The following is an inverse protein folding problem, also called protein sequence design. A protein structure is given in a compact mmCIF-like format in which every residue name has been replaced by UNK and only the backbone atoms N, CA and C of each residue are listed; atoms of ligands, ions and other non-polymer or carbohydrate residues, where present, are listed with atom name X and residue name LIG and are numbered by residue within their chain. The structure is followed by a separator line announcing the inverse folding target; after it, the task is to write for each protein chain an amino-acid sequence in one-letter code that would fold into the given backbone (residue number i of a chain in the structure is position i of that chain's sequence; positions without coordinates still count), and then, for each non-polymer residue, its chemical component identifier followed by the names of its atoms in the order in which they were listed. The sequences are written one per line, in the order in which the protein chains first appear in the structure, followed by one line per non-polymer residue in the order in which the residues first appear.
data_IF_513433795527
#
_entry.id   IF_513433795527
#
_cell.length_a   1.000
_cell.length_b   1.000
_cell.length_c   1.000
_cell.angle_alpha   90.00
_cell.angle_beta   90.00
_cell.angle_gamma   90.00
#
_symmetry.space_group_name_H-M   'P 1'
#
loop_
_entity.id
_entity.type
_entity.pdbx_description
1 polymer ?
#
# COMPACT_ATOMS: atom_id res chain seq x y z
N UNK A 1 6.63 10.72 -24.08
CA UNK A 1 7.46 11.10 -22.88
C UNK A 1 8.96 11.13 -22.97
N UNK A 2 8.82 12.11 -21.88
CA UNK A 2 10.33 12.14 -21.20
C UNK A 2 10.98 10.07 -20.74
N UNK A 3 12.15 10.24 -21.22
CA UNK A 3 12.28 8.60 -20.83
C UNK A 3 13.35 8.56 -19.74
N UNK A 4 13.23 9.65 -18.89
CA UNK A 4 14.19 9.74 -17.94
C UNK A 4 12.69 9.55 -16.63
N UNK A 5 11.87 10.00 -17.29
CA UNK A 5 10.40 10.50 -15.88
C UNK A 5 9.93 8.87 -16.56
N UNK A 6 9.97 8.26 -17.23
CA UNK A 6 9.64 6.65 -17.32
C UNK A 6 10.45 5.57 -16.40
N UNK A 7 11.46 5.99 -16.78
CA UNK A 7 13.14 5.00 -15.72
C UNK A 7 12.31 5.26 -14.35
N UNK A 8 12.15 6.49 -13.83
CA UNK A 8 11.63 7.24 -12.58
C UNK A 8 10.51 6.41 -12.00
N UNK A 9 9.52 6.19 -12.88
CA UNK A 9 7.99 5.90 -12.72
C UNK A 9 8.20 3.99 -12.63
N UNK A 10 9.11 3.55 -13.54
CA UNK A 10 9.23 2.26 -13.42
C UNK A 10 9.84 1.71 -12.04
N UNK A 11 10.99 2.07 -11.52
CA UNK A 11 11.99 2.34 -10.19
C UNK A 11 10.71 2.50 -9.05
N UNK A 12 9.88 3.64 -9.21
CA UNK A 12 8.89 3.62 -7.83
C UNK A 12 7.75 2.77 -8.14
N UNK A 13 7.65 1.68 -9.12
CA UNK A 13 6.96 0.99 -9.48
C UNK A 13 7.32 -0.50 -8.88
N UNK A 14 8.27 -0.74 -9.33
CA UNK A 14 9.37 -1.96 -8.63
C UNK A 14 9.54 -1.87 -6.98
N UNK A 15 9.83 -0.33 -6.16
CA UNK A 15 9.79 -0.45 -5.32
C UNK A 15 8.13 -0.68 -4.80
N UNK A 16 6.93 -0.45 -5.23
CA UNK A 16 5.58 -0.80 -4.57
C UNK A 16 5.33 -2.46 -4.79
N UNK A 17 5.87 -3.33 -5.59
CA UNK A 17 5.53 -4.47 -6.07
C UNK A 17 6.81 -5.13 -4.66
N UNK A 18 7.64 -4.53 -4.56
CA UNK A 18 8.71 -5.09 -4.05
C UNK A 18 7.74 -5.06 -2.04
N UNK A 19 6.98 -4.05 -2.03
CA UNK A 19 6.12 -3.59 -0.40
C UNK A 19 4.92 -4.73 -0.69
N UNK A 20 4.62 -4.83 -2.19
CA UNK A 20 2.99 -6.26 -2.02
C UNK A 20 3.73 -7.03 -1.64
N UNK A 21 5.01 -7.80 -2.38
CA UNK A 21 5.59 -8.57 -1.77
C UNK A 21 5.73 -9.08 -0.34
N UNK A 22 6.16 -7.92 0.28
CA UNK A 22 5.98 -8.29 1.76
C UNK A 22 5.18 -8.21 2.56
N UNK A 23 4.10 -7.70 2.07
CA UNK A 23 2.46 -7.78 2.35
C UNK A 23 2.29 -9.30 1.91
N UNK A 24 2.24 -10.10 1.44
CA UNK A 24 1.90 -11.46 1.42
C UNK A 24 2.75 -12.49 2.17
N UNK A 25 4.04 -11.96 2.32
CA UNK A 25 4.92 -12.71 2.89
C UNK A 25 4.32 -12.58 4.95
N UNK A 26 3.60 -11.58 4.52
CA UNK A 26 2.69 -11.29 6.48
C UNK A 26 2.20 -12.63 6.96
N UNK A 27 1.27 -13.28 5.96
CA UNK A 27 0.15 -14.64 6.07
C UNK A 27 1.21 -15.73 5.42
N UNK A 28 2.05 -15.74 4.54
CA UNK A 28 2.93 -16.50 3.99
C UNK A 28 4.17 -16.45 4.30
N UNK A 29 4.79 -16.89 5.21
CA UNK A 29 6.69 -16.61 5.72
C UNK A 29 7.29 -17.59 4.94
N UNK A 30 6.52 -19.13 4.99
CA UNK A 30 7.52 -20.11 4.89
C UNK A 30 7.25 -20.15 3.20
N UNK A 31 5.99 -20.54 3.34
CA UNK A 31 5.92 -20.90 1.42
C UNK A 31 4.96 -21.15 1.33
N UNK A 32 4.13 -20.16 0.10
CA UNK A 32 3.03 -19.95 -0.51
C UNK A 32 1.99 -20.81 -0.80
N UNK A 33 2.51 -22.64 -0.79
CA UNK A 33 2.29 -23.36 -1.05
C UNK A 33 1.69 -23.69 0.34
N UNK A 34 1.74 -23.37 1.13
CA UNK A 34 0.86 -24.11 2.28
C UNK A 34 -0.63 -22.93 2.79
N UNK A 35 -0.98 -23.59 3.31
CA UNK A 35 -1.99 -22.90 4.03
C UNK A 35 -1.25 -22.25 5.26
N UNK A 36 -2.28 -20.92 5.61
CA UNK A 36 -1.81 -19.58 6.68
C UNK A 36 -1.86 -20.72 8.26
N UNK A 37 -2.43 -21.42 7.88
CA UNK A 37 -3.25 -22.26 9.46
C UNK A 37 -1.91 -23.01 9.60
N UNK A 38 -0.80 -23.23 8.26
CA UNK A 38 -0.01 -24.38 9.24
C UNK A 38 1.31 -23.60 9.35
N UNK A 39 1.21 -22.50 9.27
CA UNK A 39 2.36 -21.48 9.57
C UNK A 39 1.70 -19.81 10.20
N UNK A 40 1.27 -20.05 11.06
CA UNK A 40 0.59 -19.11 11.76
C UNK A 40 1.52 -18.10 13.10
N UNK A 41 2.44 -19.06 13.70
CA UNK A 41 3.68 -18.56 14.29
C UNK A 41 4.08 -17.33 13.94
N UNK A 42 4.79 -18.37 12.58
CA UNK A 42 6.03 -17.57 11.83
C UNK A 42 5.39 -16.01 11.32
N UNK A 43 3.95 -16.28 10.33
CA UNK A 43 3.08 -15.30 10.02
C UNK A 43 3.17 -13.97 11.26
N UNK A 44 2.88 -14.35 12.52
CA UNK A 44 2.40 -13.64 13.32
C UNK A 44 4.33 -12.79 13.20
N UNK A 45 4.90 -13.60 13.88
CA UNK A 45 6.75 -12.98 13.75
C UNK A 45 7.07 -12.26 12.66
N UNK A 46 6.58 -12.03 11.57
CA UNK A 46 7.15 -11.52 9.83
C UNK A 46 5.64 -10.56 10.22
N UNK A 47 4.17 -10.41 10.43
CA UNK A 47 3.80 -9.26 10.47
C UNK A 47 4.19 -8.78 11.48
N UNK A 48 4.66 -9.21 12.93
CA UNK A 48 4.81 -8.03 13.74
C UNK A 48 5.94 -6.97 13.24
N UNK A 49 7.04 -7.67 12.54
CA UNK A 49 8.60 -6.68 12.12
C UNK A 49 8.05 -5.99 10.67
N UNK A 50 6.87 -6.33 9.91
CA UNK A 50 6.48 -5.58 8.80
C UNK A 50 6.15 -4.45 9.58
N UNK A 51 5.28 -4.69 10.32
CA UNK A 51 4.50 -3.48 10.67
C UNK A 51 5.36 -2.62 11.49
N UNK A 52 6.39 -2.87 12.29
CA UNK A 52 7.21 -1.93 12.97
C UNK A 52 8.31 -1.55 12.35
N UNK A 53 8.61 -1.86 11.34
CA UNK A 53 9.91 -1.25 10.14
C UNK A 53 9.55 -1.44 8.56
N UNK A 54 8.74 -1.93 8.40
CA UNK A 54 8.77 -2.33 6.75
C UNK A 54 7.39 -1.03 6.70
N UNK A 55 6.44 -1.05 7.01
CA UNK A 55 5.48 -0.21 6.66
C UNK A 55 5.77 1.09 7.01
N UNK A 56 6.93 1.69 8.08
CA UNK A 56 7.24 2.99 8.10
C UNK A 56 8.10 3.14 6.79
N UNK A 57 9.10 2.58 6.63
CA UNK A 57 10.12 2.47 5.46
C UNK A 57 9.50 2.66 4.22
N UNK A 58 8.63 1.80 3.81
CA UNK A 58 8.00 2.48 2.46
C UNK A 58 7.10 3.33 2.05
N UNK A 59 6.51 3.72 3.42
CA UNK A 59 5.49 5.03 3.98
C UNK A 59 6.13 6.28 3.54
N UNK A 60 7.33 5.81 4.31
CA UNK A 60 8.22 6.96 4.70
C UNK A 60 8.91 7.43 3.26
N UNK A 61 9.68 6.13 2.75
CA UNK A 61 10.22 6.56 1.23
C UNK A 61 9.06 7.45 0.52
N UNK A 62 7.99 7.02 0.10
CA UNK A 62 6.87 7.86 -0.91
C UNK A 62 6.23 8.61 -0.11
N UNK A 63 6.05 9.00 1.12
CA UNK A 63 5.93 10.14 1.37
C UNK A 63 7.08 11.51 1.24
N UNK A 64 8.30 11.25 1.43
CA UNK A 64 9.30 11.85 1.12
C UNK A 64 9.30 12.12 -0.51
N UNK A 65 8.95 11.25 -1.44
CA UNK A 65 9.18 11.23 -2.76
C UNK A 65 8.01 12.39 -3.41
N UNK A 66 6.95 12.11 -2.44
CA UNK A 66 5.60 13.56 -2.75
C UNK A 66 5.94 14.55 -2.14
N UNK A 67 6.82 14.80 -0.93
CA UNK A 67 6.67 15.94 -0.65
C UNK A 67 7.85 17.28 -2.00
N UNK A 68 8.62 15.88 -2.57
CA UNK A 68 9.43 16.81 -3.16
C UNK A 68 9.29 17.05 -4.12
N UNK A 69 7.77 16.24 -4.70
CA UNK A 69 7.26 16.74 -6.18
C UNK A 69 6.60 18.36 -6.33
N UNK A 70 7.39 19.33 -6.92
CA UNK A 70 7.21 20.83 -7.41
C UNK A 70 5.98 20.97 -7.71
N UNK A 71 5.03 19.94 -8.28
CA UNK A 71 3.49 20.23 -8.90
C UNK A 71 2.79 19.83 -7.50
N UNK A 72 2.90 19.77 -6.67
CA UNK A 72 2.40 19.25 -5.32
C UNK A 72 2.00 17.98 -5.23
N UNK A 73 1.68 17.60 -3.48
CA UNK A 73 1.09 16.84 -3.12
C UNK A 73 0.22 15.22 -3.50
N UNK A 74 0.06 15.43 -4.54
CA UNK A 74 -1.69 14.90 -4.57
C UNK A 74 -0.92 13.53 -6.32
N UNK A 75 0.27 13.83 -6.85
CA UNK A 75 1.05 12.82 -7.56
C UNK A 75 2.15 12.38 -6.99
N UNK A 76 2.30 11.32 -7.71
CA UNK A 76 3.95 10.78 -6.94
C UNK A 76 4.96 11.65 -7.90
N UNK A 77 4.96 12.04 -8.86
CA UNK A 77 5.49 13.03 -9.73
C UNK A 77 5.19 13.84 -10.85
N UNK A 78 5.72 15.23 -11.17
CA UNK A 78 4.70 15.71 -12.11
C UNK A 78 3.57 16.35 -11.71
N UNK A 79 2.72 16.62 -12.57
CA UNK A 79 1.53 17.14 -12.59
C UNK A 79 0.35 16.44 -12.99
N UNK A 80 0.46 15.19 -13.49
CA UNK A 80 -0.88 14.19 -13.68
C UNK A 80 -0.73 12.69 -13.32
N UNK A 81 -1.36 12.29 -13.24
CA UNK A 81 -2.02 10.65 -12.92
C UNK A 81 -1.12 10.04 -13.59
N UNK A 82 -0.60 9.09 -12.72
CA UNK A 82 0.43 8.02 -13.68
C UNK A 82 -0.41 6.67 -12.99
N UNK A 83 0.37 5.62 -13.55
CA UNK A 83 -0.18 4.36 -12.98
C UNK A 83 0.69 3.93 -11.58
N UNK A 84 1.33 4.75 -11.21
CA UNK A 84 2.35 4.79 -9.91
C UNK A 84 1.62 5.04 -8.52
N UNK A 85 0.47 6.35 -8.85
CA UNK A 85 -0.32 7.00 -8.42
C UNK A 85 -1.47 5.70 -7.64
N UNK A 86 -1.87 5.22 -8.95
CA UNK A 86 -3.02 3.90 -9.23
C UNK A 86 -2.84 2.87 -7.97
N UNK A 87 -1.29 2.42 -8.29
CA UNK A 87 -0.61 1.45 -7.31
C UNK A 87 -0.53 2.04 -5.85
N UNK A 88 -0.42 3.01 -5.91
CA UNK A 88 0.40 3.44 -4.58
C UNK A 88 -0.97 3.60 -3.92
N UNK A 89 -1.89 3.96 -4.48
CA UNK A 89 -3.30 4.33 -3.85
C UNK A 89 -4.55 2.69 -3.38
N UNK A 90 -3.90 1.66 -4.51
CA UNK A 90 -4.54 0.49 -4.24
C UNK A 90 -3.72 -0.15 -2.63
N UNK A 91 -2.13 0.12 -2.75
CA UNK A 91 -1.25 -0.40 -1.88
C UNK A 91 -1.92 0.05 -0.42
N UNK A 92 -1.78 1.67 -0.56
CA UNK A 92 -2.67 2.40 0.71
C UNK A 92 -3.80 1.95 1.11
N UNK A 93 -5.34 1.97 0.20
CA UNK A 93 -6.38 0.89 1.34
C UNK A 93 -6.11 -0.45 1.40
N UNK A 94 -5.36 -1.51 0.64
CA UNK A 94 -5.38 -2.55 1.10
C UNK A 94 -4.55 -2.78 2.32
N UNK A 95 -3.42 -1.77 2.42
CA UNK A 95 -2.90 -1.90 4.30
C UNK A 95 -3.74 -1.84 5.22
N UNK A 96 -4.92 -0.48 4.74
CA UNK A 96 -5.93 -0.05 5.37
C UNK A 96 -6.55 -1.41 6.14
N UNK A 97 -6.92 -1.85 5.12
CA UNK A 97 -7.93 -3.20 5.00
C UNK A 97 -6.88 -4.75 6.12
N UNK A 98 -6.24 -4.86 5.58
CA UNK A 98 -4.99 -5.84 6.19
C UNK A 98 -4.96 -5.58 7.80
N UNK A 99 -4.35 -4.44 7.47
CA UNK A 99 -4.06 -3.98 9.46
C UNK A 99 -4.48 -2.83 9.89
N UNK A 100 -5.79 -2.81 10.50
CA UNK A 100 -6.34 -1.30 10.54
C UNK A 100 -5.71 -0.78 11.89
N UNK A 101 -5.61 -1.42 12.81
CA UNK A 101 -4.98 -1.23 13.96
C UNK A 101 -3.74 -0.06 13.91
N UNK A 102 -2.53 -0.96 13.28
CA UNK A 102 -1.51 -0.41 12.36
C UNK A 102 -1.38 0.76 11.63
N UNK A 103 -2.35 1.02 10.91
CA UNK A 103 -3.45 1.68 10.16
C UNK A 103 -3.43 3.29 10.72
N UNK A 104 -4.51 3.10 11.44
CA UNK A 104 -5.03 3.88 12.54
C UNK A 104 -4.81 5.27 12.33
N UNK A 105 -3.58 5.77 12.21
CA UNK A 105 -2.92 7.05 12.47
C UNK A 105 -2.27 7.42 10.74
N UNK A 106 -2.32 6.60 9.59
CA UNK A 106 -1.40 7.00 9.00
C UNK A 106 -2.01 8.64 8.26
N UNK A 107 -3.21 8.95 8.40
CA UNK A 107 -3.21 10.45 8.17
C UNK A 107 -2.73 11.23 8.80
N UNK A 108 -2.33 11.27 9.92
CA UNK A 108 -1.46 11.62 10.69
C UNK A 108 0.29 12.11 10.74
N UNK A 109 0.27 10.37 10.08
CA UNK A 109 2.11 10.69 9.86
C UNK A 109 2.42 10.43 8.26
N UNK A 110 1.89 10.16 7.59
CA UNK A 110 1.66 10.27 5.78
C UNK A 110 0.95 11.24 5.08
N UNK A 111 0.98 12.59 5.69
CA UNK A 111 -0.32 13.66 4.80
C UNK A 111 -0.25 13.83 3.26
N UNK A 112 0.53 13.68 3.09
CA UNK A 112 0.89 13.76 1.43
C UNK A 112 0.65 12.46 0.61
N UNK A 113 0.96 11.17 1.56
CA UNK A 113 -0.09 9.91 1.02
C UNK A 113 -1.34 9.78 0.98
N UNK A 114 -2.11 10.67 2.14
CA UNK A 114 -3.20 10.97 2.36
C UNK A 114 -3.63 12.06 1.75
N UNK A 115 -2.80 12.75 1.34
CA UNK A 115 -3.68 13.76 0.05
C UNK A 115 -3.75 12.82 -1.32
N UNK A 116 -2.48 12.66 -1.73
CA UNK A 116 -2.88 11.49 -3.30
C UNK A 116 -3.97 10.62 -2.88
N UNK A 117 -4.36 9.71 -2.12
CA UNK A 117 -4.95 8.71 -1.87
C UNK A 117 -6.62 9.79 -1.93
N UNK A 118 -6.81 10.64 -1.34
CA UNK A 118 -7.99 11.49 -1.47
C UNK A 118 -8.18 11.97 -2.60
N UNK A 119 -7.26 12.26 -3.37
CA UNK A 119 -7.41 12.62 -4.96
C UNK A 119 -8.06 11.80 -5.90
N UNK A 120 -6.84 10.34 -5.68
CA UNK A 120 -7.58 9.54 -6.74
C UNK A 120 -8.74 8.81 -6.09
N UNK A 121 -9.23 8.96 -5.11
CA UNK A 121 -10.39 8.61 -5.03
C UNK A 121 -11.68 8.89 -5.52
N UNK A 122 -11.56 10.29 -5.81
CA UNK A 122 -12.21 11.80 -6.15
C UNK A 122 -12.58 11.70 -7.56
N UNK A 123 -11.30 11.18 -7.84
CA UNK A 123 -11.93 10.91 -9.94
C UNK A 123 -12.78 10.32 -10.13
N UNK A 124 -13.65 10.85 -11.23
CA UNK A 124 -14.53 10.93 -11.54
C UNK A 124 -14.92 8.77 -12.20
N UNK A 125 -14.19 8.68 -12.60
CA UNK A 125 -14.34 7.36 -13.09
C UNK A 125 -13.10 6.28 -12.49
N UNK A 126 -12.76 6.62 -11.18
CA UNK A 126 -12.24 5.85 -9.88
C UNK A 126 -13.31 5.62 -9.06
N UNK A 127 -14.07 7.01 -8.48
CA UNK A 127 -15.21 6.97 -7.69
C UNK A 127 -16.41 6.07 -8.15
N UNK A 128 -16.77 6.20 -9.51
CA UNK A 128 -17.67 4.99 -10.31
C UNK A 128 -17.07 3.79 -10.10
N UNK A 129 -15.69 3.68 -10.23
CA UNK A 129 -15.43 1.92 -10.28
C UNK A 129 -15.59 1.54 -8.80
N UNK A 130 -15.24 2.25 -7.69
CA UNK A 130 -15.06 1.97 -6.19
C UNK A 130 -16.48 1.84 -6.17
N UNK A 131 -17.50 2.15 -6.58
CA UNK A 131 -18.93 1.66 -5.67
C UNK A 131 -19.90 1.28 -7.05
N UNK A 132 -18.84 0.29 -7.82
CA UNK A 132 -19.52 -0.56 -9.13
C UNK A 132 -19.59 -2.18 -8.78
N UNK A 133 -20.37 -2.91 -8.69
CA UNK A 133 -20.38 -4.73 -8.58
C UNK A 133 -18.93 -5.31 -9.74
N UNK A 134 -18.28 -4.24 -9.78
CA UNK A 134 -17.42 -4.44 -10.88
C UNK A 134 -16.24 -4.82 -9.89
N UNK A 135 -15.99 -3.78 -8.87
CA UNK A 135 -14.78 -3.84 -7.88
C UNK A 135 -15.31 -5.08 -6.95
N UNK A 136 -13.92 -6.06 -7.23
CA UNK A 136 -14.35 -7.04 -6.13
C UNK A 136 -13.69 -6.90 -4.88
N UNK A 137 -14.33 -6.87 -3.42
CA UNK A 137 -14.08 -5.66 -2.26
C UNK A 137 -12.74 -6.87 -2.09
N UNK A 138 -12.02 -6.57 -0.81
CA UNK A 138 -11.08 -6.91 -0.19
C UNK A 138 -11.20 -8.41 0.59
N UNK A 139 -10.79 -9.48 0.47
CA UNK A 139 -11.20 -10.60 0.81
C UNK A 139 -9.66 -10.82 1.77
N UNK A 140 -10.17 -12.84 2.33
CA UNK A 140 -8.85 -13.31 2.75
C UNK A 140 -8.60 -14.13 1.60
N UNK A 141 -8.74 -14.17 0.48
CA UNK A 141 -8.05 -15.07 -0.77
C UNK A 141 -7.42 -14.14 -1.33
N UNK A 142 -7.16 -12.70 -1.14
CA UNK A 142 -6.28 -11.80 -1.72
C UNK A 142 -5.05 -11.56 -1.32
N UNK A 143 -3.98 -10.98 -1.80
CA UNK A 143 -3.15 -10.38 -1.22
C UNK A 143 -3.32 -9.78 0.27
N UNK A 144 -4.23 -8.58 0.15
CA UNK A 144 -4.40 -8.10 1.65
C UNK A 144 -5.40 -8.79 2.36
N UNK A 145 -4.92 -9.45 2.99
CA UNK A 145 -5.97 -10.21 4.37
C UNK A 145 -5.77 -9.61 5.43
N UNK A 146 -6.88 -9.83 6.41
CA UNK A 146 -7.12 -9.60 7.45
C UNK A 146 -7.19 -10.47 8.55
N UNK A 147 -6.26 -10.79 9.29
CA UNK A 147 -6.52 -11.71 10.59
C UNK A 147 -5.89 -10.91 11.59
N UNK A 148 -6.87 -10.92 12.40
CA UNK A 148 -6.67 -9.54 13.57
C UNK A 148 -5.44 -10.11 14.47
N UNK A 149 -5.51 -11.51 14.94
CA UNK A 149 -4.05 -11.74 15.66
C UNK A 149 -2.57 -11.19 14.74
N UNK A 150 -2.84 -11.08 13.56
CA UNK A 150 -1.65 -10.44 12.92
C UNK A 150 -1.29 -9.08 13.19
N UNK A 151 -2.47 -8.38 13.37
CA UNK A 151 -2.19 -6.52 13.66
C UNK A 151 -2.64 -6.18 14.45
N UNK A 152 -0.97 -5.38 15.03
CA UNK A 152 -0.79 -4.49 16.27
C UNK A 152 -1.20 -3.18 15.66
N UNK A 153 -0.83 -2.21 16.88
CA UNK A 153 -0.83 -1.51 16.89
C UNK A 153 0.56 -0.67 16.54
N UNK A 154 0.79 0.31 15.58
CA UNK A 154 2.25 0.80 15.08
C UNK A 154 2.49 1.83 16.49
N UNK A 155 4.30 1.35 16.91
CA UNK A 155 4.79 1.99 17.79
C UNK A 155 5.14 3.70 17.18
#
# INVERSE_FOLDING_TARGET
GDESLRIFANGLQLTITDLVAEVHDTHHPIATSKYYEDQKPEAKARAAEFIENRIPKFLGYFERVLQQNTHGPTHIFGGELTYVDLSLFQVYEGLRYAFPRATKHLDRRYQHLTALHADVMKRPNIARYLHSDRRIPFNENGIFRHYPELDKDMA
#
